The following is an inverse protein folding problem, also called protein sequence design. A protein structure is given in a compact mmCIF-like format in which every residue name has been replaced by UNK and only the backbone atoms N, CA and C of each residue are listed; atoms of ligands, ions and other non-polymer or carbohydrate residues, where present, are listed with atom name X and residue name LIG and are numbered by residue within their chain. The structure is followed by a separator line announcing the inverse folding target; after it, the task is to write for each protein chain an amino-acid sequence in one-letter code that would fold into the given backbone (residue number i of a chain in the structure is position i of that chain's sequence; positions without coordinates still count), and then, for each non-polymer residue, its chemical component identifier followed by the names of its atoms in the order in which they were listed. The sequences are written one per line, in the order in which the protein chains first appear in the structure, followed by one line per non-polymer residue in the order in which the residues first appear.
data_IF_226785238528
#
_entry.id   IF_226785238528
#
_cell.length_a   1.000
_cell.length_b   1.000
_cell.length_c   1.000
_cell.angle_alpha   90.00
_cell.angle_beta   90.00
_cell.angle_gamma   90.00
#
_symmetry.space_group_name_H-M   'P 1'
#
loop_
_entity.id
_entity.type
_entity.pdbx_description
1 polymer ?
#
# COMPACT_ATOMS: atom_id res chain seq x y z
N UNK A 1 -17.99 -40.63 -21.40
CA UNK A 1 -16.40 -40.38 -22.62
C UNK A 1 -16.00 -39.11 -21.87
N UNK A 2 -14.56 -39.23 -22.39
CA UNK A 2 -13.66 -38.15 -21.26
C UNK A 2 -13.81 -36.60 -22.44
N UNK A 3 -13.46 -36.06 -21.02
CA UNK A 3 -12.34 -35.02 -21.62
C UNK A 3 -13.18 -33.52 -22.12
N UNK A 4 -12.68 -31.99 -21.73
CA UNK A 4 -11.41 -32.01 -21.24
C UNK A 4 -11.78 -29.93 -20.78
N UNK A 5 -11.02 -30.73 -19.37
CA UNK A 5 -10.77 -28.59 -18.69
C UNK A 5 -10.35 -27.99 -19.94
N UNK A 6 -10.95 -26.59 -20.07
CA UNK A 6 -9.93 -25.66 -20.87
C UNK A 6 -9.94 -24.36 -19.56
N UNK A 7 -9.08 -24.56 -19.21
CA UNK A 7 -8.34 -23.33 -18.32
C UNK A 7 -7.23 -22.56 -18.95
N UNK A 8 -7.84 -21.14 -19.48
CA UNK A 8 -6.79 -20.27 -20.54
C UNK A 8 -5.76 -19.59 -19.15
N UNK A 9 -5.12 -20.31 -19.27
CA UNK A 9 -3.53 -19.46 -18.30
C UNK A 9 -3.75 -17.92 -19.19
N UNK A 10 -3.65 -16.91 -18.50
CA UNK A 10 -3.63 -15.04 -18.86
C UNK A 10 -2.19 -15.25 -19.19
N UNK A 11 -2.16 -15.04 -20.38
CA UNK A 11 -0.25 -14.26 -20.69
C UNK A 11 -0.21 -13.17 -19.77
N UNK A 12 0.40 -12.82 -18.68
CA UNK A 12 0.30 -11.06 -18.34
C UNK A 12 1.70 -10.99 -18.83
N UNK A 13 1.64 -9.48 -19.65
CA UNK A 13 2.73 -8.71 -20.25
C UNK A 13 3.09 -7.77 -19.20
N UNK A 14 4.79 -8.58 -19.51
CA UNK A 14 5.70 -7.89 -18.57
C UNK A 14 6.45 -6.32 -19.45
N UNK A 15 5.95 -5.66 -18.89
CA UNK A 15 6.21 -4.16 -19.43
C UNK A 15 7.27 -3.74 -18.00
N UNK A 16 7.99 -3.77 -18.35
CA UNK A 16 9.06 -3.46 -17.92
C UNK A 16 9.29 -1.68 -18.36
N UNK A 17 9.26 -1.17 -18.00
CA UNK A 17 9.27 0.39 -18.14
C UNK A 17 10.37 1.07 -17.01
N UNK A 18 11.15 0.79 -17.48
CA UNK A 18 12.83 1.29 -17.21
C UNK A 18 12.50 2.80 -17.24
N UNK A 19 11.95 3.51 -16.72
CA UNK A 19 11.89 5.05 -16.42
C UNK A 19 13.19 5.43 -15.92
N UNK A 20 14.43 5.62 -16.36
CA UNK A 20 15.50 6.00 -15.88
C UNK A 20 15.36 7.54 -16.13
N UNK A 21 14.71 7.99 -14.56
CA UNK A 21 14.87 9.09 -14.21
C UNK A 21 15.83 9.69 -13.15
N UNK A 22 17.06 10.53 -14.66
CA UNK A 22 17.71 11.22 -14.16
C UNK A 22 17.09 12.62 -13.71
N UNK A 23 17.48 13.60 -12.43
CA UNK A 23 16.88 14.60 -12.54
C UNK A 23 17.76 15.48 -13.27
N UNK A 24 16.70 16.25 -14.06
CA UNK A 24 17.39 17.54 -14.40
C UNK A 24 18.03 18.10 -13.63
N UNK A 25 19.13 18.30 -13.66
CA UNK A 25 20.43 19.23 -12.40
C UNK A 25 20.32 20.74 -13.85
N UNK A 26 19.61 21.69 -13.44
CA UNK A 26 19.49 23.45 -14.00
C UNK A 26 21.15 23.77 -14.13
N UNK A 27 21.79 23.29 -14.89
CA UNK A 27 23.26 24.29 -14.58
C UNK A 27 22.82 25.93 -15.09
N UNK A 28 23.08 26.63 -13.99
CA UNK A 28 23.01 27.86 -14.54
C UNK A 28 24.67 28.14 -14.71
N UNK A 29 25.06 28.77 -16.07
CA UNK A 29 25.93 29.04 -16.09
C UNK A 29 26.29 30.62 -15.89
N UNK A 30 27.65 30.15 -15.03
CA UNK A 30 27.94 32.12 -14.83
C UNK A 30 29.70 31.77 -14.75
N UNK A 31 30.52 32.47 -15.91
CA UNK A 31 31.57 32.63 -15.90
C UNK A 31 32.21 34.36 -15.50
N UNK A 32 33.25 34.92 -15.59
CA UNK A 32 33.69 34.31 -14.23
C UNK A 32 34.18 35.81 -13.48
N UNK A 33 34.68 35.85 -12.19
CA UNK A 33 35.87 37.30 -11.62
C UNK A 33 36.56 36.43 -10.90
N UNK A 34 37.77 37.15 -11.14
CA UNK A 34 38.77 36.22 -10.56
C UNK A 34 39.00 37.65 -8.91
N UNK A 35 39.40 36.61 -8.13
CA UNK A 35 40.27 37.86 -6.79
C UNK A 35 40.87 36.27 -6.10
N UNK A 36 42.13 36.39 -6.39
CA UNK A 36 43.04 35.31 -4.69
C UNK A 36 43.22 36.90 -3.96
N UNK A 37 43.23 35.83 -2.90
CA UNK A 37 43.73 36.45 -1.48
C UNK A 37 43.73 35.32 -0.63
N UNK A 38 44.76 35.06 -0.09
CA UNK A 38 45.39 34.30 1.19
C UNK A 38 44.99 34.60 2.06
N UNK A 39 44.40 33.43 2.84
CA UNK A 39 44.35 33.68 4.59
C UNK A 39 43.28 32.49 4.67
N UNK A 40 43.82 31.38 5.36
CA UNK A 40 43.13 30.19 6.45
C UNK A 40 43.38 29.16 6.09
N UNK A 41 43.72 28.42 6.74
CA UNK A 41 44.12 26.71 7.32
C UNK A 41 42.77 26.77 8.20
N UNK A 42 41.09 26.71 7.10
CA UNK A 42 40.02 26.33 8.33
C UNK A 42 39.21 25.66 7.53
N UNK A 43 39.40 23.80 7.94
CA UNK A 43 38.00 22.87 7.91
C UNK A 43 38.09 22.48 6.90
N UNK A 44 38.92 21.45 6.60
CA UNK A 44 38.60 20.10 6.55
C UNK A 44 36.88 20.10 6.89
N UNK A 45 35.72 20.46 6.21
CA UNK A 45 34.49 20.28 6.34
C UNK A 45 34.09 19.05 5.23
N UNK A 46 34.51 17.84 5.48
CA UNK A 46 33.82 16.99 4.74
C UNK A 46 32.23 17.40 5.08
N UNK A 47 31.30 17.82 4.37
CA UNK A 47 30.16 18.42 4.47
C UNK A 47 29.51 17.01 4.31
N UNK A 48 28.79 16.60 4.95
CA UNK A 48 28.38 15.25 4.78
C UNK A 48 27.09 14.77 3.80
N UNK A 49 27.73 13.64 3.16
CA UNK A 49 26.70 13.39 1.82
C UNK A 49 25.47 12.93 2.40
N UNK A 50 24.71 13.54 2.28
CA UNK A 50 23.24 13.08 2.15
C UNK A 50 23.06 11.97 1.47
N UNK A 51 23.05 10.53 1.69
CA UNK A 51 22.59 9.50 1.06
C UNK A 51 20.84 8.84 1.08
N UNK A 52 20.43 8.82 -0.18
CA UNK A 52 19.28 8.42 0.28
C UNK A 52 19.17 6.87 -0.55
N UNK A 53 18.89 6.20 0.58
CA UNK A 53 18.45 4.63 0.30
C UNK A 53 17.09 3.86 0.24
N UNK A 54 16.49 3.21 -0.33
CA UNK A 54 15.64 2.33 -0.44
C UNK A 54 15.58 1.66 1.21
N UNK A 55 13.84 2.05 1.18
CA UNK A 55 13.57 0.68 2.47
C UNK A 55 12.77 0.30 2.46
N UNK A 56 12.47 -0.92 2.60
CA UNK A 56 10.99 -1.49 2.22
C UNK A 56 10.48 -1.84 3.80
N UNK A 57 8.90 -0.91 3.82
CA UNK A 57 8.60 -0.85 5.47
C UNK A 57 6.62 -2.08 4.57
N UNK A 58 6.71 -2.41 5.84
CA UNK A 58 5.67 -3.49 6.28
C UNK A 58 3.84 -2.26 6.56
N UNK A 59 2.65 -2.64 6.28
CA UNK A 59 1.64 -2.29 6.47
C UNK A 59 0.66 -2.75 6.66
N UNK A 60 -0.16 -2.56 7.74
CA UNK A 60 -1.18 -3.42 8.07
C UNK A 60 -2.35 -3.49 6.62
N UNK A 61 -2.47 -4.01 5.56
CA UNK A 61 -3.95 -3.74 4.79
C UNK A 61 -5.15 -3.42 5.48
N UNK A 62 -5.93 -2.00 5.30
CA UNK A 62 -6.77 -1.80 6.22
C UNK A 62 -8.47 -2.14 5.33
N UNK A 63 -8.42 -3.31 4.28
CA UNK A 63 -9.63 -3.91 3.93
C UNK A 63 -10.51 -4.68 5.32
N UNK A 64 -11.88 -4.09 4.98
CA UNK A 64 -12.48 -4.91 5.91
C UNK A 64 -12.64 -6.38 5.93
N UNK A 65 -12.09 -7.28 4.95
CA UNK A 65 -12.22 -8.56 4.40
C UNK A 65 -10.93 -9.08 5.16
N UNK A 66 -9.82 -8.41 5.49
CA UNK A 66 -8.99 -8.69 6.00
C UNK A 66 -8.49 -8.64 7.64
N UNK A 67 -9.01 -9.20 8.74
CA UNK A 67 -8.75 -9.18 9.94
C UNK A 67 -9.63 -10.01 10.70
N UNK A 68 -9.07 -10.79 11.87
CA UNK A 68 -9.59 -11.92 13.16
C UNK A 68 -11.27 -11.00 13.30
N UNK A 69 -11.53 -10.55 12.94
CA UNK A 69 -13.38 -9.65 13.59
C UNK A 69 -13.88 -9.12 12.58
N UNK A 70 -13.61 -9.36 11.06
CA UNK A 70 -14.36 -9.79 9.86
C UNK A 70 -15.74 -9.89 9.51
N UNK A 71 -16.09 -11.17 9.95
CA UNK A 71 -17.18 -11.47 10.66
C UNK A 71 -18.08 -10.45 11.45
N UNK A 72 -17.92 -10.61 12.79
CA UNK A 72 -18.61 -9.21 13.59
C UNK A 72 -18.76 -7.71 13.31
N UNK A 73 -17.54 -6.97 12.77
CA UNK A 73 -17.49 -5.99 11.90
C UNK A 73 -19.04 -6.14 10.94
N UNK A 74 -18.33 -6.86 10.01
CA UNK A 74 -19.38 -6.99 9.23
C UNK A 74 -21.32 -6.60 9.64
N UNK A 75 -21.49 -7.75 10.02
CA UNK A 75 -22.53 -8.26 11.20
C UNK A 75 -23.50 -6.75 11.61
N UNK A 76 -22.34 -5.88 12.48
CA UNK A 76 -22.58 -4.63 13.33
C UNK A 76 -23.12 -3.38 12.13
N UNK A 77 -22.40 -3.31 10.83
CA UNK A 77 -22.40 -2.57 9.82
C UNK A 77 -23.53 -2.84 9.03
N UNK A 78 -23.71 -4.25 8.67
CA UNK A 78 -24.90 -4.66 8.29
C UNK A 78 -26.60 -4.37 9.20
N UNK A 79 -26.12 -4.44 10.09
CA UNK A 79 -27.35 -4.45 10.71
C UNK A 79 -27.50 -2.86 10.98
N UNK A 80 -26.26 -1.85 11.41
CA UNK A 80 -26.62 -0.15 11.14
C UNK A 80 -26.86 0.36 10.08
N UNK A 81 -26.87 -0.14 8.71
CA UNK A 81 -27.04 0.06 7.76
C UNK A 81 -28.79 -0.48 7.24
N UNK A 82 -29.39 -1.70 7.87
CA UNK A 82 -30.50 -1.69 8.06
C UNK A 82 -31.36 -0.98 9.00
N UNK A 83 -30.52 -0.69 10.03
CA UNK A 83 -31.48 0.14 11.06
C UNK A 83 -31.71 1.68 10.66
N UNK A 84 -30.68 1.98 9.25
CA UNK A 84 -30.64 3.41 8.31
C UNK A 84 -31.76 3.12 7.60
N UNK A 85 -32.33 2.39 7.18
CA UNK A 85 -33.16 2.26 6.26
C UNK A 85 -32.48 2.26 5.01
N UNK A 86 -31.45 2.05 5.04
CA UNK A 86 -30.08 1.39 3.69
C UNK A 86 -30.96 0.52 2.91
N UNK A 87 -31.04 0.38 1.42
CA UNK A 87 -31.11 -0.84 0.61
C UNK A 87 -30.02 -1.32 0.93
N UNK A 88 -30.31 -2.99 0.73
CA UNK A 88 -28.99 -3.93 0.73
C UNK A 88 -28.12 -3.68 -0.36
N UNK A 89 -26.77 -3.31 -0.18
CA UNK A 89 -25.49 -3.22 -1.24
C UNK A 89 -24.45 -4.26 -0.91
N UNK A 90 -24.64 -5.40 -1.96
CA UNK A 90 -22.77 -6.26 -1.64
C UNK A 90 -21.80 -5.14 -1.23
N UNK A 91 -20.80 -5.66 -0.28
CA UNK A 91 -20.00 -5.08 -0.23
C UNK A 91 -19.03 -5.54 -0.84
N UNK A 92 -17.68 -4.66 -1.50
CA UNK A 92 -16.68 -4.95 -2.37
C UNK A 92 -16.02 -5.70 -1.05
N UNK A 93 -15.64 -5.54 0.41
CA UNK A 93 -15.45 -6.53 1.05
C UNK A 93 -15.78 -7.58 0.91
N UNK A 94 -15.06 -9.08 0.66
CA UNK A 94 -15.92 -9.87 0.59
C UNK A 94 -15.50 -10.91 2.06
N UNK A 95 -15.66 -12.33 1.54
CA UNK A 95 -15.45 -13.33 2.97
C UNK A 95 -16.32 -13.02 4.07
N UNK A 96 -15.54 -13.32 4.98
CA UNK A 96 -16.17 -13.30 6.54
C UNK A 96 -16.78 -11.93 6.34
N UNK A 97 -16.59 -10.52 6.38
CA UNK A 97 -16.99 -9.22 6.04
C UNK A 97 -18.23 -9.56 5.74
N UNK A 98 -18.23 -9.52 4.34
CA UNK A 98 -19.56 -10.18 3.21
C UNK A 98 -20.67 -11.02 4.10
N UNK A 99 -20.07 -12.28 4.62
CA UNK A 99 -21.05 -13.05 4.89
C UNK A 99 -21.80 -11.97 6.21
N UNK A 100 -20.38 -11.70 7.20
CA UNK A 100 -21.21 -10.93 8.56
C UNK A 100 -22.63 -9.81 8.37
N UNK A 101 -21.98 -9.07 7.16
CA UNK A 101 -22.76 -7.94 6.64
C UNK A 101 -23.77 -8.27 6.20
N UNK A 102 -23.98 -9.68 5.39
CA UNK A 102 -25.87 -10.05 5.30
C UNK A 102 -26.53 -10.41 6.34
N UNK A 103 -25.94 -11.27 7.32
CA UNK A 103 -26.43 -12.24 7.95
C UNK A 103 -27.13 -10.64 9.12
N UNK A 104 -26.39 -9.30 8.83
CA UNK A 104 -26.77 -8.31 9.87
C UNK A 104 -27.51 -7.87 9.38
N UNK A 105 -27.72 -7.34 8.27
CA UNK A 105 -28.32 -6.66 7.12
C UNK A 105 -29.70 -7.22 7.17
N UNK A 106 -30.13 -8.54 7.07
CA UNK A 106 -31.35 -9.35 7.13
C UNK A 106 -32.07 -9.61 8.53
N UNK A 107 -31.18 -9.25 9.70
CA UNK A 107 -31.27 -9.54 11.17
C UNK A 107 -31.42 -10.91 11.24
N UNK A 108 -30.61 -12.22 10.52
CA UNK A 108 -30.22 -12.89 10.64
C UNK A 108 -29.86 -13.29 12.41
N UNK A 109 -29.53 -14.84 13.11
CA UNK A 109 -29.11 -14.98 14.13
C UNK A 109 -27.37 -14.48 13.84
N UNK A 110 -26.49 -14.23 14.67
CA UNK A 110 -25.01 -13.98 14.63
C UNK A 110 -24.14 -15.54 14.85
N UNK A 111 -24.07 -15.99 13.87
CA UNK A 111 -23.29 -17.15 13.86
C UNK A 111 -21.84 -17.30 14.16
N UNK A 112 -21.87 -16.23 14.13
CA UNK A 112 -19.59 -15.88 14.42
C UNK A 112 -18.64 -16.33 13.01
N UNK A 113 -17.39 -16.31 13.38
CA UNK A 113 -16.56 -16.30 11.66
C UNK A 113 -16.29 -17.48 12.05
N UNK A 114 -16.54 -18.02 10.45
CA UNK A 114 -16.72 -19.31 10.14
C UNK A 114 -14.70 -19.91 9.71
N UNK A 115 -14.29 -19.02 9.19
CA UNK A 115 -12.78 -19.06 9.01
C UNK A 115 -11.92 -17.75 9.59
N UNK A 116 -11.21 -18.66 9.83
CA UNK A 116 -9.64 -17.45 10.23
C UNK A 116 -9.34 -16.31 9.61
N UNK A 117 -9.24 -15.25 9.88
CA UNK A 117 -8.87 -14.32 8.86
C UNK A 117 -7.66 -13.49 9.58
N UNK A 118 -6.60 -13.70 8.95
CA UNK A 118 -5.41 -13.10 9.47
C UNK A 118 -5.48 -11.44 9.04
N UNK A 119 -4.75 -11.11 9.62
CA UNK A 119 -4.09 -9.43 8.87
C UNK A 119 -3.45 -9.76 7.78
N UNK A 120 -3.47 -8.81 6.61
CA UNK A 120 -3.29 -8.69 5.18
C UNK A 120 -2.07 -8.05 5.87
N UNK A 121 -0.70 -8.35 4.90
CA UNK A 121 0.61 -7.07 5.41
C UNK A 121 1.02 -6.71 3.88
N UNK A 122 1.37 -5.53 3.41
CA UNK A 122 1.58 -5.02 2.19
C UNK A 122 3.00 -3.98 2.05
N UNK A 123 3.80 -4.99 1.72
CA UNK A 123 5.22 -4.00 1.51
C UNK A 123 4.76 -2.49 0.71
N UNK A 124 5.87 -1.64 0.84
CA UNK A 124 6.29 -0.39 0.27
C UNK A 124 7.46 -0.12 0.63
N UNK A 125 7.60 0.58 -0.91
CA UNK A 125 9.15 0.69 -0.72
C UNK A 125 9.11 2.60 -0.62
N UNK A 126 9.74 2.95 0.35
CA UNK A 126 9.90 4.54 1.24
C UNK A 126 11.20 4.56 1.06
N UNK A 127 11.93 6.20 1.05
CA UNK A 127 13.30 6.13 1.13
C UNK A 127 13.55 7.01 2.35
N UNK A 128 14.69 6.64 2.48
CA UNK A 128 15.56 7.04 3.80
C UNK A 128 16.67 7.60 3.69
N UNK A 129 16.77 8.98 4.00
CA UNK A 129 18.29 9.46 3.92
C UNK A 129 19.12 9.37 5.11
N UNK A 130 20.11 9.28 5.05
CA UNK A 130 21.61 9.37 6.01
C UNK A 130 22.41 10.11 6.33
N UNK A 131 23.44 10.90 6.95
CA UNK A 131 24.85 11.71 6.59
C UNK A 131 25.65 10.56 6.97
N UNK A 132 26.33 10.46 6.13
CA UNK A 132 28.02 9.98 6.05
C UNK A 132 29.25 11.60 6.43
#
# INVERSE_FOLDING_TARGET
MKKIISTLLSLTTISVFLLNNEPAQAHRYRHPYSRNYHYGDFYRRAYPRRYCYPVTRWYVNQDPAYHPRAYSDGYRQGRESAKNGNSYKERTAGGEFARGFEDGFYGREFQGQKHIVANAYQPFTTSECDWY
#
